data_IF_026850605423
#
_entry.id   IF_026850605423
#
_cell.length_a   1.000
_cell.length_b   1.000
_cell.length_c   1.000
_cell.angle_alpha   90.00
_cell.angle_beta   90.00
_cell.angle_gamma   90.00
#
_symmetry.space_group_name_H-M   'P 1'
#
loop_
_entity.id
_entity.type
_entity.pdbx_description
1 polymer ?
#
# COMPACT_ATOMS: atom_id res chain seq x y z
N UNK A 1 24.95 28.21 -76.44
CA UNK A 1 23.49 27.13 -76.92
C UNK A 1 23.18 26.78 -75.58
N UNK A 2 22.48 27.56 -74.80
CA UNK A 2 21.04 27.18 -75.10
C UNK A 2 20.54 25.87 -74.62
N UNK A 3 19.73 24.78 -73.36
CA UNK A 3 18.92 25.60 -72.43
C UNK A 3 18.28 24.50 -71.71
N UNK A 4 17.51 25.16 -70.73
CA UNK A 4 16.75 24.33 -70.17
C UNK A 4 16.70 22.95 -69.49
N UNK A 5 16.83 22.66 -68.50
CA UNK A 5 15.42 22.81 -67.54
C UNK A 5 14.89 21.36 -67.74
N UNK A 6 14.60 21.01 -65.92
CA UNK A 6 13.22 20.15 -66.17
C UNK A 6 13.28 20.01 -64.45
N UNK A 7 12.59 20.80 -63.42
CA UNK A 7 12.00 20.10 -62.52
C UNK A 7 10.68 19.63 -62.46
N UNK A 8 10.53 17.88 -62.05
CA UNK A 8 9.40 17.69 -61.84
C UNK A 8 10.04 16.66 -60.81
N UNK A 9 9.07 16.42 -59.29
CA UNK A 9 8.11 16.78 -59.18
C UNK A 9 7.19 15.51 -57.74
N UNK A 10 7.28 16.01 -56.85
CA UNK A 10 6.81 14.99 -55.61
C UNK A 10 7.65 15.91 -54.52
N UNK A 11 6.98 16.66 -53.88
CA UNK A 11 6.05 16.95 -52.75
C UNK A 11 5.49 16.23 -51.85
N UNK A 12 5.72 15.23 -50.73
CA UNK A 12 4.80 14.69 -49.84
C UNK A 12 5.53 13.91 -48.67
N UNK A 13 5.27 13.99 -47.28
CA UNK A 13 4.50 14.92 -46.78
C UNK A 13 4.76 14.46 -45.03
N UNK A 14 4.43 15.46 -43.99
CA UNK A 14 4.86 15.16 -42.51
C UNK A 14 3.85 13.62 -42.58
N UNK A 15 3.84 13.09 -41.66
CA UNK A 15 3.08 11.92 -41.11
C UNK A 15 3.05 10.65 -41.76
N UNK A 16 3.60 9.83 -41.04
CA UNK A 16 3.05 8.45 -40.96
C UNK A 16 3.67 7.46 -41.19
N UNK A 17 5.03 6.71 -39.95
CA UNK A 17 5.02 5.34 -39.15
C UNK A 17 4.94 4.38 -39.95
N UNK A 18 6.04 2.99 -39.99
CA UNK A 18 6.14 1.89 -40.02
C UNK A 18 7.94 1.70 -40.15
N UNK A 19 8.19 0.93 -39.06
CA UNK A 19 8.33 -0.22 -38.25
C UNK A 19 9.20 -1.16 -37.51
N UNK A 20 9.15 -1.63 -36.33
CA UNK A 20 9.91 -2.27 -35.80
C UNK A 20 11.64 -2.53 -36.05
N UNK A 21 12.21 -1.75 -35.46
CA UNK A 21 13.38 -1.95 -34.79
C UNK A 21 13.30 -1.37 -33.63
N UNK A 22 13.21 -2.43 -32.80
CA UNK A 22 13.25 -2.15 -31.20
C UNK A 22 14.32 -1.74 -30.33
N UNK A 23 14.89 -0.64 -30.16
CA UNK A 23 16.33 -0.36 -29.47
C UNK A 23 15.22 -0.41 -28.09
N UNK A 24 15.29 -1.10 -27.28
CA UNK A 24 15.12 -1.00 -25.77
C UNK A 24 15.47 0.06 -25.41
N UNK A 25 14.74 0.90 -24.52
CA UNK A 25 15.83 2.11 -23.72
C UNK A 25 16.69 1.97 -22.68
N UNK A 26 17.53 1.04 -23.34
CA UNK A 26 18.68 0.73 -22.22
C UNK A 26 19.82 1.82 -22.12
N UNK A 27 19.50 2.41 -22.03
CA UNK A 27 20.31 4.37 -21.27
C UNK A 27 20.10 4.26 -20.36
N UNK A 28 20.73 5.14 -19.48
CA UNK A 28 20.40 5.47 -18.24
C UNK A 28 19.39 6.72 -17.82
N UNK A 29 19.18 6.97 -19.07
CA UNK A 29 17.47 7.78 -19.24
C UNK A 29 16.35 7.21 -18.96
N UNK A 30 16.49 6.04 -19.60
CA UNK A 30 15.64 5.05 -19.64
C UNK A 30 15.22 4.27 -18.19
N UNK A 31 16.45 3.79 -17.62
CA UNK A 31 16.31 3.37 -16.61
C UNK A 31 15.82 4.66 -14.86
N UNK A 32 16.35 5.60 -15.36
CA UNK A 32 15.86 6.49 -14.51
C UNK A 32 14.12 7.40 -14.08
N UNK A 33 13.92 7.24 -16.04
CA UNK A 33 12.65 7.17 -16.19
C UNK A 33 11.65 6.27 -15.11
N UNK A 34 11.96 5.23 -15.51
CA UNK A 34 11.24 3.83 -15.05
C UNK A 34 11.23 4.07 -12.89
N UNK A 35 12.58 4.29 -12.52
CA UNK A 35 12.48 4.96 -11.00
C UNK A 35 11.89 5.51 -10.91
N UNK A 36 11.71 6.94 -11.28
CA UNK A 36 10.60 8.16 -11.35
C UNK A 36 9.46 7.80 -11.18
N UNK A 37 9.11 6.80 -12.36
CA UNK A 37 7.10 6.29 -12.47
C UNK A 37 7.29 5.32 -11.13
N UNK A 38 8.42 4.73 -10.75
CA UNK A 38 8.28 3.31 -9.69
C UNK A 38 7.79 4.38 -7.97
N UNK A 39 9.34 5.35 -8.27
CA UNK A 39 8.81 6.04 -6.76
C UNK A 39 7.49 6.89 -6.84
N UNK A 40 7.19 7.39 -7.47
CA UNK A 40 5.61 8.23 -7.92
C UNK A 40 4.69 7.09 -7.63
N UNK A 41 4.73 5.77 -8.17
CA UNK A 41 3.90 4.76 -7.72
C UNK A 41 3.17 4.51 -6.27
N UNK A 42 4.56 4.68 -5.89
CA UNK A 42 4.97 3.55 -4.29
C UNK A 42 4.39 4.99 -3.27
N UNK A 43 5.31 6.37 -3.99
CA UNK A 43 4.39 7.48 -2.87
C UNK A 43 3.04 7.47 -3.23
N UNK A 44 2.21 7.52 -4.22
CA UNK A 44 0.81 7.36 -4.06
C UNK A 44 -0.02 6.15 -3.24
N UNK A 45 0.72 5.05 -3.94
CA UNK A 45 0.18 3.76 -2.76
C UNK A 45 -0.05 4.01 -1.24
N UNK A 46 1.30 4.38 -1.29
CA UNK A 46 1.83 4.81 0.54
C UNK A 46 0.68 6.10 1.16
N UNK A 47 0.41 7.01 0.07
CA UNK A 47 -0.53 8.05 0.57
C UNK A 47 -2.11 7.46 0.60
N UNK A 48 -2.80 6.35 -0.28
CA UNK A 48 -3.68 5.85 -0.19
C UNK A 48 -3.67 4.69 1.02
N UNK A 49 -2.81 4.19 0.67
CA UNK A 49 -2.75 3.00 2.35
C UNK A 49 -3.07 4.21 3.70
N UNK A 50 -2.15 5.09 3.79
CA UNK A 50 -2.39 6.33 4.84
C UNK A 50 -3.87 6.79 5.10
N UNK A 51 -4.86 7.41 4.01
CA UNK A 51 -5.89 8.16 3.95
C UNK A 51 -6.81 7.34 4.16
N UNK A 52 -6.78 6.21 3.51
CA UNK A 52 -8.03 5.11 2.92
C UNK A 52 -8.15 3.86 3.96
N UNK A 53 -7.23 3.41 4.04
CA UNK A 53 -6.73 2.12 5.02
C UNK A 53 -6.85 2.37 6.50
N UNK A 54 -5.84 3.63 6.64
CA UNK A 54 -5.43 3.87 8.03
C UNK A 54 -5.99 5.08 8.57
N UNK A 55 -6.75 5.84 7.70
CA UNK A 55 -7.71 7.08 8.35
C UNK A 55 -6.69 7.77 8.75
N UNK A 56 -5.86 8.41 8.03
CA UNK A 56 -4.88 9.68 8.34
C UNK A 56 -4.50 10.21 6.76
N UNK A 57 -5.35 11.69 6.86
CA UNK A 57 -4.49 12.54 5.82
C UNK A 57 -3.88 13.43 5.73
N UNK A 58 -2.75 13.61 5.47
CA UNK A 58 -1.97 14.49 5.86
C UNK A 58 -1.56 15.57 4.81
N UNK A 59 -1.78 17.13 5.64
CA UNK A 59 -1.65 17.99 4.57
C UNK A 59 -0.31 18.64 4.75
N UNK A 60 0.06 19.86 3.98
CA UNK A 60 1.35 20.73 3.87
C UNK A 60 1.61 21.09 5.66
N UNK A 61 0.78 21.07 6.49
CA UNK A 61 0.75 21.84 7.39
C UNK A 61 0.64 20.76 8.82
N UNK A 62 0.78 19.95 8.25
CA UNK A 62 0.44 18.19 9.01
C UNK A 62 2.06 18.61 9.88
N UNK A 63 2.19 18.37 11.22
CA UNK A 63 3.25 18.46 11.95
C UNK A 63 3.68 16.54 11.97
N UNK A 64 5.38 16.00 12.50
CA UNK A 64 5.58 15.10 12.51
C UNK A 64 4.91 14.77 13.65
N UNK A 65 4.87 15.84 15.11
CA UNK A 65 3.96 15.12 16.34
C UNK A 65 2.59 14.73 15.91
N UNK A 66 1.71 14.93 14.67
CA UNK A 66 0.29 14.95 14.67
C UNK A 66 0.47 13.39 14.13
N UNK A 67 1.16 13.04 12.94
CA UNK A 67 1.75 11.85 12.68
C UNK A 67 1.53 10.75 13.93
N UNK A 68 2.81 10.79 14.33
CA UNK A 68 3.60 9.84 15.03
C UNK A 68 1.99 10.06 16.11
N UNK A 69 1.53 10.94 16.76
CA UNK A 69 0.14 10.99 17.63
C UNK A 69 -1.09 9.82 17.17
N UNK A 70 -1.22 10.22 16.10
CA UNK A 70 -2.15 9.30 15.50
C UNK A 70 -1.83 8.02 15.46
N UNK A 71 -0.61 7.52 14.61
CA UNK A 71 -0.89 6.19 14.85
C UNK A 71 -0.22 5.28 16.56
N UNK A 72 0.28 6.21 17.30
CA UNK A 72 -0.05 6.09 18.74
C UNK A 72 -1.19 5.59 19.09
N UNK A 73 -2.14 6.39 18.80
CA UNK A 73 -4.07 6.55 19.57
C UNK A 73 -4.57 5.21 18.59
N UNK A 74 -4.05 5.28 17.22
CA UNK A 74 -4.27 3.64 16.78
C UNK A 74 -3.98 2.67 16.90
N UNK A 75 -3.15 2.49 17.85
CA UNK A 75 -2.18 1.27 17.82
C UNK A 75 -2.65 0.97 20.11
N UNK A 76 -3.00 1.87 20.38
CA UNK A 76 -3.84 1.67 21.67
C UNK A 76 -5.29 0.98 21.53
N UNK A 77 -5.82 1.46 20.43
CA UNK A 77 -7.32 1.32 20.17
C UNK A 77 -7.18 -0.32 19.53
N UNK A 78 -6.27 -0.61 18.74
CA UNK A 78 -5.97 -2.19 18.45
C UNK A 78 -5.55 -2.98 19.76
N UNK A 79 -5.06 -2.27 20.40
CA UNK A 79 -4.86 -3.06 21.80
C UNK A 79 -6.40 -3.11 22.54
N UNK A 80 -7.24 -2.35 22.83
CA UNK A 80 -8.32 -2.27 23.23
C UNK A 80 -9.41 -3.41 22.63
N UNK A 81 -9.41 -3.07 21.44
CA UNK A 81 -9.99 -4.15 20.52
C UNK A 81 -9.59 -6.15 21.00
N UNK A 82 -8.26 -6.09 20.96
CA UNK A 82 -7.44 -7.21 21.06
C UNK A 82 -8.30 -7.63 22.69
N UNK A 83 -8.22 -7.08 23.98
CA UNK A 83 -8.70 -6.96 25.02
C UNK A 83 -10.13 -7.43 24.69
N UNK A 84 -10.76 -6.62 24.54
CA UNK A 84 -12.49 -7.36 24.19
C UNK A 84 -12.70 -8.47 23.58
N UNK A 85 -11.82 -8.71 22.52
CA UNK A 85 -12.29 -9.63 21.96
C UNK A 85 -11.36 -11.32 22.30
N UNK A 86 -10.56 -11.17 23.43
CA UNK A 86 -10.29 -11.76 24.55
C UNK A 86 -11.97 -12.35 25.65
N UNK A 87 -12.33 -11.04 26.01
CA UNK A 87 -13.58 -11.67 26.63
C UNK A 87 -14.92 -12.17 25.87
N UNK A 88 -15.04 -11.90 24.76
CA UNK A 88 -16.10 -12.50 23.78
C UNK A 88 -16.11 -14.13 23.76
N UNK A 89 -14.02 -14.43 23.56
CA UNK A 89 -13.72 -15.97 24.04
C UNK A 89 -14.00 -16.69 24.80
N UNK A 90 -13.83 -15.86 25.84
CA UNK A 90 -14.33 -16.70 27.34
C UNK A 90 -15.54 -16.57 27.52
N UNK A 91 -16.23 -16.00 26.82
CA UNK A 91 -17.52 -16.08 26.78
C UNK A 91 -18.53 -17.22 25.77
N UNK A 92 -17.40 -17.55 25.25
CA UNK A 92 -17.94 -18.23 23.92
C UNK A 92 -17.88 -19.76 24.39
N UNK A 93 -16.77 -19.77 25.39
CA UNK A 93 -16.97 -21.34 25.83
C UNK A 93 -17.94 -21.48 27.23
N UNK A 94 -18.79 -20.65 27.71
CA UNK A 94 -19.87 -21.06 28.50
C UNK A 94 -21.17 -20.66 28.15
N UNK A 95 -21.60 -21.07 26.82
CA UNK A 95 -22.61 -21.20 26.12
C UNK A 95 -22.63 -22.26 24.94
N UNK A 96 -21.67 -23.14 25.70
CA UNK A 96 -21.69 -24.02 24.50
C UNK A 96 -22.37 -25.68 25.60
N UNK A 97 -23.59 -25.90 25.29
CA UNK A 97 -24.70 -26.96 26.13
C UNK A 97 -23.21 -28.03 26.07
N UNK A 98 -23.38 -28.60 27.15
CA UNK A 98 -22.83 -29.97 27.47
C UNK A 98 -23.07 -31.35 26.56
N UNK A 99 -23.35 -30.66 25.71
CA UNK A 99 -24.70 -31.69 24.45
C UNK A 99 -23.77 -32.52 24.00
N UNK A 100 -22.75 -33.31 23.43
CA UNK A 100 -22.26 -34.39 22.45
C UNK A 100 -21.66 -33.93 21.45
N UNK A 101 -21.64 -32.47 21.31
CA UNK A 101 -20.99 -32.36 19.55
C UNK A 101 -19.07 -31.60 20.32
N UNK A 102 -19.12 -32.01 21.20
CA UNK A 102 -17.37 -31.34 22.27
C UNK A 102 -16.35 -32.49 22.19
N UNK A 103 -16.41 -33.61 21.37
CA UNK A 103 -15.54 -34.06 21.24
C UNK A 103 -14.13 -33.98 20.06
N UNK A 104 -14.38 -33.14 19.34
CA UNK A 104 -13.51 -32.64 18.29
C UNK A 104 -12.72 -31.58 18.60
N UNK A 105 -12.24 -31.27 19.75
CA UNK A 105 -11.40 -30.00 20.55
C UNK A 105 -11.34 -28.86 20.11
N UNK A 106 -11.80 -28.42 19.03
CA UNK A 106 -11.50 -27.19 18.07
C UNK A 106 -12.52 -26.43 17.81
N UNK A 107 -12.90 -25.83 18.96
CA UNK A 107 -14.17 -24.84 18.55
C UNK A 107 -13.54 -24.21 17.77
N UNK A 108 -14.37 -23.52 16.08
CA UNK A 108 -13.84 -23.09 14.80
C UNK A 108 -13.35 -21.26 14.88
N UNK A 109 -14.48 -20.95 16.55
CA UNK A 109 -14.54 -19.83 16.86
C UNK A 109 -13.20 -19.54 17.44
N UNK A 110 -12.77 -20.13 18.61
CA UNK A 110 -12.08 -20.02 18.95
C UNK A 110 -10.49 -20.39 18.51
N UNK A 111 -10.50 -20.97 17.04
CA UNK A 111 -8.78 -20.46 16.20
C UNK A 111 -9.09 -19.66 15.45
N UNK A 112 -10.06 -18.82 15.09
CA UNK A 112 -10.71 -17.67 14.06
C UNK A 112 -10.13 -16.21 15.26
N UNK A 113 -10.40 -16.65 16.53
CA UNK A 113 -10.05 -15.30 17.59
C UNK A 113 -8.28 -15.11 17.72
N UNK A 114 -7.62 -16.55 17.85
CA UNK A 114 -6.65 -16.76 18.21
C UNK A 114 -5.63 -16.24 16.70
N UNK A 115 -6.70 -16.77 15.35
CA UNK A 115 -5.86 -15.84 14.49
C UNK A 115 -5.95 -14.19 14.11
N UNK A 116 -6.93 -13.95 14.68
CA UNK A 116 -7.05 -12.28 14.89
C UNK A 116 -6.42 -11.59 15.50
N UNK A 117 -6.00 -12.60 16.83
CA UNK A 117 -5.30 -12.07 17.96
C UNK A 117 -3.92 -11.71 17.20
N UNK A 118 -3.38 -12.82 16.66
CA UNK A 118 -2.06 -12.72 15.89
C UNK A 118 -2.30 -11.39 14.78
N UNK A 119 -3.07 -11.59 14.15
CA UNK A 119 -3.29 -10.14 12.78
C UNK A 119 -3.37 -9.03 13.15
N UNK A 120 -3.87 -8.82 14.61
CA UNK A 120 -4.07 -7.42 15.44
C UNK A 120 -2.77 -7.04 16.27
N UNK A 121 -1.89 -8.37 16.32
CA UNK A 121 -0.53 -7.89 16.88
C UNK A 121 0.31 -7.30 16.11
N UNK A 122 0.37 -8.34 14.94
CA UNK A 122 1.09 -7.90 13.65
C UNK A 122 0.91 -6.73 13.56
N UNK A 123 -0.09 -6.10 12.83
CA UNK A 123 -0.35 -4.49 13.09
C UNK A 123 -0.36 -3.74 13.90
N UNK A 124 -0.74 -4.09 15.10
CA UNK A 124 -0.31 -3.12 16.55
C UNK A 124 1.09 -2.91 16.38
N UNK A 125 2.48 -3.74 16.04
CA UNK A 125 3.88 -3.92 15.56
C UNK A 125 4.26 -2.48 15.00
N UNK A 126 3.64 -3.07 13.51
CA UNK A 126 3.85 -1.83 12.86
C UNK A 126 3.45 -0.54 12.32
N UNK A 127 1.99 -0.54 13.32
CA UNK A 127 1.78 0.86 13.78
C UNK A 127 3.12 1.80 14.39
N UNK A 128 3.37 0.97 15.86
CA UNK A 128 4.04 1.51 16.89
C UNK A 128 5.42 1.56 16.07
N UNK A 129 5.64 0.94 15.06
CA UNK A 129 7.09 1.46 14.26
C UNK A 129 7.01 2.63 13.03
N UNK A 130 5.54 2.91 12.83
CA UNK A 130 5.36 4.09 11.98
C UNK A 130 5.45 5.56 13.19
N UNK A 131 5.14 5.26 14.66
CA UNK A 131 4.85 6.29 15.97
C UNK A 131 6.69 7.42 15.05
N UNK A 132 7.75 6.52 15.03
CA UNK A 132 8.80 7.24 14.98
C UNK A 132 9.36 7.54 13.49
N UNK A 133 8.08 7.92 12.87
CA UNK A 133 8.96 7.97 11.34
C UNK A 133 9.39 9.65 11.33
N UNK A 134 10.46 9.98 10.47
CA UNK A 134 10.85 10.80 10.45
C UNK A 134 11.50 11.79 11.72
N UNK A 135 11.48 10.65 13.19
CA UNK A 135 12.35 11.11 14.46
C UNK A 135 13.85 11.54 14.35
N UNK A 136 14.08 10.69 13.46
CA UNK A 136 16.34 10.16 13.08
C UNK A 136 16.73 11.32 12.33
N UNK A 137 15.81 12.78 11.61
CA UNK A 137 16.13 13.25 10.55
C UNK A 137 16.77 14.52 11.36
N UNK A 138 17.92 14.28 12.16
CA UNK A 138 18.42 15.88 12.87
C UNK A 138 19.50 16.60 11.55
#
# INVERSE_FOLDING_TARGET
MVGMGCNSGGVKGEGQVGGAGGGEGRGLSGAMMEVGISAERAFYAFIELMSDVLGFTAKVDTKKSDVGNYFNSLGVKLGEATKELKEVAKKSEVGVGKGEESKDGKNAIREAIDQTKGVLGKLKGYLESLKGIGDDIK
#
